data_IF_339526160291
#
_entry.id   IF_339526160291
#
_cell.length_a   1.000
_cell.length_b   1.000
_cell.length_c   1.000
_cell.angle_alpha   90.00
_cell.angle_beta   90.00
_cell.angle_gamma   90.00
#
_symmetry.space_group_name_H-M   'P 1'
#
loop_
_entity.id
_entity.type
_entity.pdbx_description
1 polymer ?
#
# COMPACT_ATOMS: atom_id res chain seq x y z
N UNK A 1 -25.43 15.95 1.96
CA UNK A 1 -25.88 16.78 0.51
C UNK A 1 -25.46 16.63 -0.57
N UNK A 2 -23.73 17.20 -1.11
CA UNK A 2 -22.86 17.49 -1.94
C UNK A 2 -23.00 15.91 -2.15
N UNK A 3 -22.49 14.99 -1.28
CA UNK A 3 -22.21 13.43 -1.63
C UNK A 3 -22.76 12.88 -2.24
N UNK A 4 -23.87 12.76 -1.64
CA UNK A 4 -25.58 11.75 -2.61
C UNK A 4 -25.73 12.38 -3.79
N UNK A 5 -25.47 14.04 -4.17
CA UNK A 5 -25.75 14.64 -5.31
C UNK A 5 -24.41 14.04 -6.19
N UNK A 6 -22.88 14.16 -6.10
CA UNK A 6 -22.25 13.62 -6.64
C UNK A 6 -22.20 12.53 -6.86
N UNK A 7 -22.56 11.55 -6.25
CA UNK A 7 -23.18 9.92 -6.90
C UNK A 7 -24.28 10.06 -7.86
N UNK A 8 -25.09 10.90 -7.71
CA UNK A 8 -26.23 10.92 -8.71
C UNK A 8 -25.88 11.65 -10.15
N UNK A 9 -24.97 12.47 -9.91
CA UNK A 9 -24.28 12.75 -11.29
C UNK A 9 -23.43 11.97 -12.08
N UNK A 10 -22.96 11.04 -11.23
CA UNK A 10 -22.10 9.63 -11.30
C UNK A 10 -22.97 8.66 -12.23
N UNK A 11 -23.79 8.55 -11.75
CA UNK A 11 -25.19 7.15 -11.84
C UNK A 11 -25.83 8.06 -12.90
N UNK A 12 -26.05 9.27 -13.05
CA UNK A 12 -26.46 10.00 -14.52
C UNK A 12 -25.60 10.03 -15.71
N UNK A 13 -24.57 9.92 -15.65
CA UNK A 13 -23.37 10.09 -16.49
C UNK A 13 -23.51 11.24 -17.18
N UNK A 14 -23.72 12.20 -16.16
CA UNK A 14 -23.82 13.79 -16.53
C UNK A 14 -22.27 14.26 -16.93
N UNK A 15 -21.83 15.29 -17.87
CA UNK A 15 -20.73 15.72 -17.84
C UNK A 15 -19.59 15.52 -16.42
N UNK A 16 -20.22 16.51 -15.29
CA UNK A 16 -19.14 16.49 -14.40
C UNK A 16 -19.53 14.94 -13.54
N UNK A 17 -20.33 14.05 -14.10
CA UNK A 17 -20.44 12.84 -12.83
C UNK A 17 -19.49 12.14 -14.08
N UNK A 18 -19.12 12.33 -15.37
CA UNK A 18 -18.25 11.28 -15.63
C UNK A 18 -16.63 11.63 -15.49
N UNK A 19 -16.45 12.86 -15.06
CA UNK A 19 -14.86 13.22 -14.27
C UNK A 19 -14.87 12.70 -13.29
N UNK A 20 -15.94 12.43 -12.34
CA UNK A 20 -15.64 12.30 -10.76
C UNK A 20 -15.66 10.78 -10.86
N UNK A 21 -16.71 10.57 -11.51
CA UNK A 21 -16.31 8.63 -11.72
C UNK A 21 -14.81 8.53 -12.49
N UNK A 22 -14.24 8.71 -12.80
CA UNK A 22 -12.47 9.21 -13.38
C UNK A 22 -11.67 8.92 -12.26
N UNK A 23 -12.70 9.27 -11.37
CA UNK A 23 -11.91 9.10 -9.84
C UNK A 23 -11.02 10.73 -9.40
N UNK A 24 -10.20 10.64 -8.88
CA UNK A 24 -9.49 12.07 -7.71
C UNK A 24 -8.23 12.06 -8.62
N UNK A 25 -7.45 11.54 -8.98
CA UNK A 25 -6.45 12.44 -10.41
C UNK A 25 -7.26 12.51 -11.32
N UNK A 26 -8.36 11.93 -11.70
CA UNK A 26 -8.72 12.93 -12.84
C UNK A 26 -9.47 13.97 -13.13
N UNK A 27 -9.99 14.10 -11.38
CA UNK A 27 -10.96 15.55 -11.08
C UNK A 27 -9.55 16.76 -10.63
N UNK A 28 -8.46 16.40 -9.91
CA UNK A 28 -7.03 17.20 -9.87
C UNK A 28 -7.28 17.21 -11.35
N UNK A 29 -6.56 17.01 -11.77
CA UNK A 29 -6.43 17.07 -13.49
C UNK A 29 -7.38 17.91 -13.87
N UNK A 30 -8.77 17.91 -14.13
CA UNK A 30 -9.51 18.54 -14.68
C UNK A 30 -9.98 20.43 -13.75
N UNK A 31 -9.53 20.48 -12.76
CA UNK A 31 -9.63 21.77 -11.88
C UNK A 31 -8.55 22.00 -11.77
N UNK A 32 -7.04 21.66 -12.28
CA UNK A 32 -5.75 21.72 -12.22
C UNK A 32 -5.21 22.37 -10.77
N UNK A 33 -5.53 20.93 -10.01
CA UNK A 33 -5.23 20.93 -8.62
C UNK A 33 -4.43 19.91 -8.25
N UNK A 34 -3.37 20.32 -7.89
CA UNK A 34 -2.29 18.88 -7.20
C UNK A 34 -2.66 18.76 -5.70
N UNK A 35 -3.13 19.28 -5.05
CA UNK A 35 -3.49 18.48 -4.04
C UNK A 35 -4.65 17.26 -3.74
N UNK A 36 -4.12 16.09 -4.30
CA UNK A 36 -4.91 15.39 -4.45
C UNK A 36 -3.94 14.05 -3.92
N UNK A 37 -4.44 13.11 -3.38
CA UNK A 37 -4.14 11.96 -2.54
C UNK A 37 -3.84 11.08 -3.55
N UNK A 38 -3.61 10.71 -4.13
CA UNK A 38 -2.76 9.75 -4.93
C UNK A 38 -1.52 9.14 -5.23
N UNK A 39 -1.41 8.25 -5.59
CA UNK A 39 -0.04 7.52 -6.13
C UNK A 39 -0.56 6.50 -7.34
N UNK A 40 -0.19 6.88 -8.44
CA UNK A 40 0.11 5.85 -9.62
C UNK A 40 -1.57 6.09 -9.89
N UNK A 41 -2.55 7.02 -9.62
CA UNK A 41 -3.70 7.60 -10.78
C UNK A 41 -4.68 6.75 -9.38
N UNK A 42 -4.15 5.82 -8.34
CA UNK A 42 -5.34 5.42 -7.32
C UNK A 42 -5.03 6.36 -5.63
N UNK A 43 -6.12 6.38 -5.85
CA UNK A 43 -6.29 7.18 -4.21
C UNK A 43 -6.19 6.48 -2.96
N UNK A 44 -5.23 7.37 -2.34
CA UNK A 44 -4.83 6.86 -0.67
C UNK A 44 -6.11 6.47 0.12
N UNK A 45 -6.10 5.72 0.76
CA UNK A 45 -7.22 5.22 2.25
C UNK A 45 -6.58 6.67 2.97
N UNK A 46 -7.82 6.41 3.52
CA UNK A 46 -7.97 7.34 4.56
C UNK A 46 -7.00 7.47 5.90
N UNK A 47 -5.90 6.34 5.75
CA UNK A 47 -4.83 6.69 6.99
C UNK A 47 -4.25 7.56 6.46
N UNK A 48 -3.79 8.56 7.45
CA UNK A 48 -2.94 9.15 6.14
C UNK A 48 -1.62 9.13 6.49
N UNK A 49 -0.65 9.10 5.63
CA UNK A 49 1.05 8.47 5.86
C UNK A 49 1.56 9.72 6.65
N UNK A 50 1.45 10.95 7.30
CA UNK A 50 2.19 12.10 8.23
C UNK A 50 2.02 11.04 9.28
N UNK A 51 1.50 9.76 9.62
CA UNK A 51 0.65 9.63 11.14
C UNK A 51 1.66 8.12 10.99
N UNK A 52 2.12 7.27 9.89
CA UNK A 52 2.75 5.92 10.28
C UNK A 52 4.07 5.99 9.28
N UNK A 53 5.50 6.13 9.34
CA UNK A 53 6.35 6.67 8.32
C UNK A 53 6.35 5.26 7.42
N UNK A 54 5.95 4.21 7.75
CA UNK A 54 6.04 3.02 6.59
C UNK A 54 4.72 2.98 5.97
N UNK A 55 3.38 3.22 6.03
CA UNK A 55 2.62 3.15 5.42
C UNK A 55 3.10 4.27 4.28
N UNK A 56 3.53 5.33 4.43
CA UNK A 56 3.68 6.28 3.01
C UNK A 56 5.17 5.55 2.55
N UNK A 57 5.56 4.62 2.99
CA UNK A 57 6.85 3.77 1.62
C UNK A 57 5.47 2.79 1.14
N UNK A 58 4.68 2.16 1.83
CA UNK A 58 3.86 1.57 0.92
C UNK A 58 3.25 2.10 0.51
N UNK A 59 2.15 3.30 0.64
CA UNK A 59 2.03 3.82 -0.44
C UNK A 59 2.55 4.46 -1.68
N UNK A 60 3.77 4.91 -1.88
CA UNK A 60 4.46 5.17 -2.48
C UNK A 60 5.01 4.52 -3.38
N UNK A 61 5.28 2.92 -2.85
CA UNK A 61 6.12 1.89 -3.45
C UNK A 61 5.51 0.78 -4.25
N UNK A 62 3.96 0.38 -3.78
CA UNK A 62 3.64 -0.52 -4.30
C UNK A 62 3.25 -0.44 -5.53
N UNK A 63 3.22 -1.98 -6.15
CA UNK A 63 2.91 -2.25 -7.49
C UNK A 63 1.74 -1.22 -8.05
N UNK A 64 0.38 -1.36 -7.26
CA UNK A 64 -0.41 -0.97 -7.58
C UNK A 64 -0.85 1.00 -7.68
N UNK A 65 0.14 1.25 -6.62
CA UNK A 65 -0.09 2.63 -6.23
C UNK A 65 -0.52 2.69 -4.94
N UNK A 66 -1.44 3.76 -4.23
CA UNK A 66 -2.28 4.45 -3.55
C UNK A 66 -2.73 3.41 -2.27
N UNK A 67 -2.13 2.00 -2.25
CA UNK A 67 -2.51 0.89 -1.94
C UNK A 67 -2.44 0.88 -0.04
N UNK A 68 -3.36 0.48 0.63
CA UNK A 68 -2.81 0.49 2.73
C UNK A 68 -2.74 -1.32 2.39
N UNK A 69 -3.53 -2.05 1.68
CA UNK A 69 -3.78 -3.29 1.85
C UNK A 69 -2.03 -4.03 1.10
N UNK A 70 -1.44 -3.77 0.59
CA UNK A 70 -0.23 -4.27 -0.37
C UNK A 70 0.85 -4.29 0.74
N UNK A 71 0.38 -4.16 2.11
CA UNK A 71 1.77 -3.47 2.70
C UNK A 71 0.75 -3.13 4.03
N UNK A 72 0.25 -3.54 5.19
CA UNK A 72 -0.23 -2.53 6.19
C UNK A 72 1.05 -2.66 7.10
N UNK A 73 1.75 -1.71 7.74
CA UNK A 73 2.39 -1.94 8.31
C UNK A 73 2.16 -1.16 9.79
N UNK A 74 1.02 -0.97 10.11
CA UNK A 74 0.50 -0.73 11.68
C UNK A 74 0.92 -1.12 12.89
N UNK A 75 0.51 -2.26 12.53
CA UNK A 75 0.78 -3.74 13.60
C UNK A 75 2.51 -3.24 14.39
N UNK A 76 3.49 -3.24 13.24
CA UNK A 76 4.92 -2.95 13.47
C UNK A 76 4.88 -1.44 14.70
N UNK A 77 3.96 -0.77 14.38
CA UNK A 77 4.07 1.07 14.60
C UNK A 77 3.43 0.86 15.70
N UNK A 78 2.32 0.21 15.68
CA UNK A 78 1.30 0.80 17.37
C UNK A 78 1.62 -0.28 18.23
N UNK A 79 1.86 0.36 19.55
CA UNK A 79 2.18 -0.67 20.76
C UNK A 79 0.80 -1.18 21.26
N UNK A 80 -0.39 -0.98 20.75
CA UNK A 80 -1.38 -1.80 20.86
C UNK A 80 -1.73 -2.89 20.47
N UNK A 81 -0.69 -2.98 19.23
CA UNK A 81 -0.29 -4.05 18.43
C UNK A 81 0.43 -5.22 18.71
N UNK A 82 1.39 -4.71 19.87
CA UNK A 82 2.38 -5.13 20.11
C UNK A 82 3.86 -5.00 19.04
N UNK A 83 3.84 -3.66 18.38
CA UNK A 83 4.87 -2.99 17.76
C UNK A 83 6.07 -2.12 18.36
N UNK A 84 7.08 -2.39 17.78
CA UNK A 84 8.19 -1.66 18.37
C UNK A 84 9.11 -0.55 17.82
N UNK A 85 8.16 -0.33 16.56
CA UNK A 85 8.87 1.22 15.66
C UNK A 85 8.35 2.11 16.19
N UNK A 86 9.09 3.25 16.01
CA UNK A 86 8.55 4.47 16.00
C UNK A 86 7.76 4.88 14.62
N UNK A 87 6.82 4.94 15.18
CA UNK A 87 5.75 5.30 13.71
C UNK A 87 6.19 6.74 12.97
N UNK A 88 7.01 7.50 13.29
CA UNK A 88 7.25 9.16 13.17
C UNK A 88 8.60 9.14 13.21
N UNK A 89 9.37 7.92 13.32
CA UNK A 89 11.17 7.68 12.83
C UNK A 89 11.20 7.10 11.14
N UNK A 90 12.41 7.68 10.55
CA UNK A 90 12.47 6.34 9.34
C UNK A 90 12.99 5.34 9.44
N UNK A 91 13.82 5.52 10.41
CA UNK A 91 14.62 4.36 11.36
C UNK A 91 14.19 2.90 10.96
N UNK A 92 14.00 1.77 10.45
CA UNK A 92 13.48 0.56 10.16
C UNK A 92 11.98 0.66 9.15
N UNK A 93 11.50 1.72 8.95
CA UNK A 93 10.10 1.89 8.20
C UNK A 93 10.25 1.03 6.91
N UNK A 94 11.05 1.60 6.09
CA UNK A 94 11.34 0.88 4.49
C UNK A 94 11.81 -0.83 4.50
N UNK A 95 12.39 -1.39 5.46
CA UNK A 95 12.66 -2.59 5.66
C UNK A 95 11.25 -3.59 5.98
N UNK A 96 10.54 -2.95 7.10
CA UNK A 96 9.29 -3.06 7.77
C UNK A 96 7.88 -3.08 6.32
N UNK A 97 8.00 -1.75 5.65
CA UNK A 97 7.57 -1.80 4.37
C UNK A 97 7.22 -2.96 3.76
N UNK A 98 8.17 -2.75 3.49
CA UNK A 98 9.16 -4.12 2.14
C UNK A 98 8.58 -5.43 2.66
N UNK A 99 8.99 -6.21 3.52
CA UNK A 99 8.60 -7.44 4.26
C UNK A 99 7.20 -7.72 4.14
N UNK A 100 6.33 -6.75 4.76
CA UNK A 100 4.92 -6.56 4.57
C UNK A 100 4.36 -6.96 3.45
N UNK A 101 5.17 -6.01 2.59
CA UNK A 101 4.33 -6.33 1.22
C UNK A 101 4.89 -7.41 0.46
N UNK A 102 5.91 -7.81 0.66
CA UNK A 102 6.08 -9.37 0.50
C UNK A 102 5.55 -10.49 1.09
N UNK A 103 5.20 -10.19 2.19
CA UNK A 103 4.03 -11.20 2.78
C UNK A 103 2.70 -11.09 2.46
N UNK A 104 1.98 -9.88 1.80
CA UNK A 104 0.80 -9.68 1.34
C UNK A 104 0.69 -10.33 0.07
N UNK A 105 1.43 -9.63 -0.63
CA UNK A 105 1.61 -10.48 -2.17
C UNK A 105 1.66 -12.25 -2.37
N UNK A 106 2.10 -12.79 -1.28
CA UNK A 106 2.06 -14.45 -1.13
C UNK A 106 0.46 -14.49 -0.38
N UNK A 107 -0.36 -13.46 0.31
CA UNK A 107 -1.77 -13.55 1.16
C UNK A 107 -2.56 -13.75 -0.50
N UNK A 108 -2.05 -12.67 -1.29
CA UNK A 108 -3.38 -12.10 -2.37
C UNK A 108 -2.85 -13.82 -3.23
N UNK A 109 -1.71 -13.86 -3.75
CA UNK A 109 -1.44 -15.11 -4.70
C UNK A 109 -2.28 -16.94 -3.92
N UNK A 110 -2.49 -16.55 -2.88
CA UNK A 110 -2.97 -18.35 -2.66
C UNK A 110 -4.20 -17.81 -2.40
N UNK A 111 -5.07 -15.93 -2.41
CA UNK A 111 -6.43 -16.18 -2.64
C UNK A 111 -7.30 -15.90 -1.14
N UNK A 112 -6.13 -15.69 -0.24
CA UNK A 112 -6.83 -15.78 1.34
C UNK A 112 -7.15 -14.12 1.47
N UNK A 113 -8.40 -13.72 1.95
CA UNK A 113 -8.40 -12.31 2.39
C UNK A 113 -8.14 -11.42 3.46
N UNK A 114 -7.84 -10.50 3.10
CA UNK A 114 -7.00 -9.63 4.21
C UNK A 114 -7.63 -9.80 5.27
N UNK A 115 -8.33 -9.38 5.63
CA UNK A 115 -9.08 -9.69 6.87
C UNK A 115 -9.48 -11.25 7.58
N UNK A 116 -9.81 -12.05 6.32
CA UNK A 116 -9.69 -13.76 7.00
C UNK A 116 -8.05 -14.11 7.55
N UNK A 117 -6.94 -13.37 6.97
CA UNK A 117 -5.47 -13.45 7.49
C UNK A 117 -5.58 -12.91 8.84
N UNK A 118 -5.68 -12.16 9.07
CA UNK A 118 -5.83 -11.21 10.51
C UNK A 118 -6.31 -12.36 11.44
N UNK A 119 -7.32 -13.17 11.11
CA UNK A 119 -7.69 -14.68 12.24
C UNK A 119 -6.37 -15.34 11.79
N UNK A 120 -5.78 -15.54 10.88
CA UNK A 120 -4.53 -16.74 10.69
C UNK A 120 -3.45 -16.17 11.26
N UNK A 121 -3.26 -14.91 11.81
CA UNK A 121 -2.17 -14.33 12.20
C UNK A 121 -0.96 -15.15 13.18
N UNK A 122 -1.57 -16.19 13.64
CA UNK A 122 -1.04 -16.51 14.77
C UNK A 122 0.03 -17.70 14.09
N UNK A 123 0.63 -17.96 14.74
CA UNK A 123 1.73 -19.47 14.51
C UNK A 123 1.12 -20.37 13.69
N UNK A 124 0.18 -21.08 14.82
CA UNK A 124 -0.61 -21.92 14.37
C UNK A 124 -1.56 -22.23 13.30
N UNK A 125 -2.21 -20.51 12.64
CA UNK A 125 -2.81 -20.10 11.46
C UNK A 125 -2.45 -19.83 10.53
N UNK A 126 -1.10 -19.64 10.57
CA UNK A 126 0.01 -19.57 9.36
C UNK A 126 0.29 -20.91 8.57
N UNK A 127 0.83 -21.56 9.99
CA UNK A 127 1.31 -22.84 9.67
C UNK A 127 -0.28 -23.88 8.96
N UNK A 128 -1.34 -23.63 8.99
CA UNK A 128 -1.84 -24.44 8.64
C UNK A 128 -2.50 -23.77 7.26
N UNK A 129 -2.27 -22.62 6.99
CA UNK A 129 -2.13 -21.81 5.77
C UNK A 129 -1.02 -22.65 4.82
N UNK A 130 0.12 -22.94 5.43
CA UNK A 130 1.69 -23.65 4.66
C UNK A 130 1.21 -25.40 4.11
N UNK A 131 0.18 -25.92 5.11
CA UNK A 131 -0.29 -27.21 5.29
C UNK A 131 -1.12 -27.15 4.02
N UNK A 132 -2.18 -26.56 3.55
CA UNK A 132 -3.04 -26.26 2.66
C UNK A 132 -2.57 -25.86 1.54
N UNK A 133 -1.17 -25.41 1.40
CA UNK A 133 -0.76 -24.85 0.21
C UNK A 133 -0.04 -26.02 -0.31
N UNK A 134 0.77 -26.56 0.53
CA UNK A 134 1.53 -28.22 0.47
C UNK A 134 0.86 -29.28 0.09
N UNK A 135 -0.65 -29.47 0.66
CA UNK A 135 -1.87 -30.25 0.20
C UNK A 135 -2.01 -30.13 -0.90
N UNK A 136 -2.12 -28.82 -1.88
CA UNK A 136 -2.87 -28.59 -2.87
C UNK A 136 -1.78 -28.62 -4.05
N UNK A 137 -0.33 -28.26 -3.62
CA UNK A 137 0.70 -28.26 -4.68
C UNK A 137 1.38 -29.75 -4.66
N UNK A 138 0.88 -31.23 -3.35
CA UNK A 138 1.76 -32.30 -3.86
C UNK A 138 3.60 -32.26 -3.28
N UNK A 139 3.54 -31.24 -2.60
CA UNK A 139 4.78 -31.31 -2.00
C UNK A 139 5.04 -30.50 -1.02
N UNK A 140 5.85 -30.32 -0.11
CA UNK A 140 6.49 -29.19 0.81
C UNK A 140 6.46 -27.88 0.61
N UNK A 141 5.78 -27.34 1.58
CA UNK A 141 5.87 -25.95 1.29
C UNK A 141 5.91 -25.06 3.00
N UNK A 142 6.50 -24.21 3.22
CA UNK A 142 6.87 -23.65 4.49
C UNK A 142 7.02 -22.17 4.50
N UNK A 143 7.56 -21.20 5.49
CA UNK A 143 8.12 -19.95 5.31
C UNK A 143 8.77 -19.30 4.07
N UNK A 144 10.19 -20.30 4.24
CA UNK A 144 10.84 -20.00 2.91
C UNK A 144 10.32 -19.86 1.84
N UNK A 145 9.65 -21.09 1.64
CA UNK A 145 8.70 -21.14 0.16
C UNK A 145 7.54 -19.70 -0.22
N UNK A 146 6.74 -19.60 1.47
CA UNK A 146 5.86 -18.47 1.41
C UNK A 146 6.81 -16.55 0.81
N UNK A 147 7.33 -16.71 1.65
CA UNK A 147 8.48 -15.47 1.27
C UNK A 147 9.05 -15.29 -0.13
N UNK A 148 9.85 -16.73 -0.72
CA UNK A 148 9.72 -16.56 -1.77
C UNK A 148 8.93 -16.39 -3.16
N UNK A 149 7.61 -17.04 -2.57
CA UNK A 149 6.43 -16.83 -3.86
C UNK A 149 6.49 -15.17 -3.50
N UNK A 150 6.23 -14.27 -2.56
CA UNK A 150 5.77 -13.00 -2.38
C UNK A 150 6.74 -12.09 -2.96
N UNK A 151 8.09 -12.25 -2.71
CA UNK A 151 9.52 -11.68 -3.56
C UNK A 151 9.20 -12.00 -5.01
N UNK A 152 9.00 -13.51 -5.21
CA UNK A 152 8.62 -13.53 -6.56
C UNK A 152 7.78 -12.65 -7.48
N UNK A 153 6.63 -13.11 -6.37
CA UNK A 153 4.92 -12.06 -7.36
C UNK A 153 5.68 -10.38 -7.56
N UNK A 154 6.01 -9.71 -6.37
CA UNK A 154 6.74 -8.74 -6.16
C UNK A 154 7.36 -8.06 -7.76
N UNK A 155 8.20 -8.65 -7.68
CA UNK A 155 9.60 -8.98 -8.91
C UNK A 155 9.18 -8.95 -9.90
N UNK A 156 7.70 -9.89 -10.48
CA UNK A 156 6.96 -9.92 -11.67
C UNK A 156 6.56 -8.19 -11.41
N UNK A 157 5.49 -8.46 -10.97
CA UNK A 157 4.61 -6.53 -10.91
C UNK A 157 5.55 -5.56 -11.12
N UNK A 158 7.07 -5.53 -10.18
CA UNK A 158 7.47 -4.20 -10.62
C UNK A 158 8.28 -4.54 -11.99
N UNK A 159 8.54 -5.58 -12.72
CA UNK A 159 9.03 -6.07 -14.31
C UNK A 159 7.77 -5.52 -15.10
N UNK A 160 6.67 -6.00 -14.71
CA UNK A 160 4.94 -5.47 -15.39
C UNK A 160 5.34 -4.01 -15.67
N UNK A 161 5.31 -3.36 -14.04
CA UNK A 161 5.31 -1.48 -14.38
C UNK A 161 6.54 -1.28 -15.41
N UNK A 162 7.46 -1.50 -15.02
CA UNK A 162 8.89 -1.01 -15.42
C UNK A 162 8.45 -1.26 -17.17
N UNK A 163 7.92 -2.34 -17.31
CA UNK A 163 8.08 -2.17 -19.19
C UNK A 163 6.39 -1.14 -19.57
N UNK A 164 5.86 -1.05 -18.54
CA UNK A 164 4.45 -0.36 -18.94
C UNK A 164 5.56 1.08 -18.84
N UNK A 165 6.32 1.48 -18.71
CA UNK A 165 6.75 3.03 -18.38
C UNK A 165 6.98 3.49 -16.85
N UNK A 166 6.69 2.89 -16.42
CA UNK A 166 7.04 3.46 -14.27
C UNK A 166 8.32 2.99 -14.06
N UNK A 167 8.58 4.36 -13.35
CA UNK A 167 9.84 4.00 -13.00
C UNK A 167 10.24 4.71 -11.82
N UNK A 168 11.46 4.89 -10.69
CA UNK A 168 11.37 5.12 -9.18
C UNK A 168 10.58 6.65 -8.99
N UNK A 169 10.73 7.38 -9.85
CA UNK A 169 10.11 8.74 -9.61
C UNK A 169 8.54 8.38 -9.32
N UNK A 170 7.85 7.61 -10.03
CA UNK A 170 6.21 7.26 -10.12
C UNK A 170 5.85 6.53 -8.42
N UNK A 171 7.04 6.17 -7.77
CA UNK A 171 7.35 5.57 -6.61
C UNK A 171 7.10 6.94 -5.57
N UNK A 172 6.06 7.65 -5.74
CA UNK A 172 5.87 9.20 -4.75
C UNK A 172 4.88 9.54 -4.30
N UNK A 173 4.94 10.05 -2.98
CA UNK A 173 3.57 10.96 -2.46
C UNK A 173 3.47 12.18 -3.30
N UNK A 174 1.68 12.12 -3.27
CA UNK A 174 2.15 13.88 -3.64
C UNK A 174 2.44 14.86 -2.23
N UNK A 175 3.02 15.83 -2.62
CA UNK A 175 4.00 17.06 -2.01
C UNK A 175 3.32 17.39 -0.64
N UNK A 176 1.94 17.53 -0.50
CA UNK A 176 1.30 18.08 0.32
C UNK A 176 1.70 16.77 1.55
N UNK A 177 1.87 15.72 1.53
CA UNK A 177 2.74 14.84 2.70
C UNK A 177 3.95 15.10 3.02
N UNK A 178 4.50 15.99 2.18
CA UNK A 178 5.96 16.16 2.92
C UNK A 178 5.88 17.78 3.35
N UNK A 179 5.06 18.26 2.75
CA UNK A 179 5.36 20.28 3.02
C UNK A 179 4.43 20.44 4.13
N UNK A 180 2.87 19.53 4.37
CA UNK A 180 1.94 20.37 5.16
C UNK A 180 1.91 19.53 6.21
N UNK A 181 2.34 19.99 7.59
CA UNK A 181 2.17 19.13 8.69
C UNK A 181 1.14 18.67 9.23
N UNK A 182 0.92 18.00 9.86
CA UNK A 182 -1.24 17.08 9.68
C UNK A 182 -0.82 16.98 11.62
N UNK A 183 -1.98 18.17 12.21
CA UNK A 183 -2.46 18.67 13.64
C UNK A 183 -2.90 17.07 14.05
N UNK A 184 -2.95 16.49 15.36
CA UNK A 184 -2.21 17.44 16.40
C UNK A 184 -0.67 17.08 16.59
N UNK A 185 -0.30 16.12 16.06
CA UNK A 185 1.45 15.80 16.37
C UNK A 185 1.98 16.90 15.39
N UNK A 186 1.55 17.66 14.38
CA UNK A 186 2.39 18.16 13.44
C UNK A 186 3.53 17.80 12.85
N UNK A 187 3.14 16.74 12.16
CA UNK A 187 4.31 15.99 11.15
C UNK A 187 4.12 15.87 9.75
N UNK A 188 4.96 15.66 9.39
CA UNK A 188 5.15 15.15 7.39
C UNK A 188 5.99 13.85 7.85
N UNK A 189 5.53 13.73 6.11
CA UNK A 189 6.18 12.24 5.91
C UNK A 189 8.10 12.80 5.50
N UNK A 190 8.88 12.44 6.02
CA UNK A 190 10.02 12.26 6.27
C UNK A 190 11.11 11.00 5.60
N UNK A 191 10.62 10.15 5.29
CA UNK A 191 11.54 9.48 4.06
C UNK A 191 12.29 10.37 3.17
N UNK A 192 12.81 10.10 2.96
CA UNK A 192 13.61 10.54 1.88
C UNK A 192 13.44 9.61 0.42
N UNK A 193 13.54 10.16 -1.24
CA UNK A 193 13.30 9.62 -2.54
C UNK A 193 14.22 8.86 -2.46
N UNK A 194 15.67 8.78 -1.80
CA UNK A 194 16.83 8.09 -1.65
C UNK A 194 16.07 6.38 -1.07
N UNK A 195 15.80 6.86 0.14
CA UNK A 195 15.27 5.23 0.66
C UNK A 195 14.38 4.90 0.24
N UNK A 196 12.94 5.49 -0.40
CA UNK A 196 12.01 5.23 -1.01
C UNK A 196 12.60 4.38 -2.35
N UNK A 197 13.70 4.51 -2.95
CA UNK A 197 14.33 3.74 -4.10
C UNK A 197 14.50 2.84 -3.80
N UNK A 198 15.37 2.44 -2.28
CA UNK A 198 15.78 1.25 -2.13
C UNK A 198 15.00 0.37 -1.31
N UNK A 199 13.60 0.22 -1.45
CA UNK A 199 12.28 -0.65 -0.77
C UNK A 199 12.55 -1.98 -1.79
N UNK A 200 12.95 -1.79 -3.02
CA UNK A 200 13.15 -3.51 -4.16
C UNK A 200 14.06 -3.59 -4.54
N UNK A 201 15.59 -2.98 -3.78
CA UNK A 201 16.97 -3.20 -4.35
C UNK A 201 16.79 -4.88 -3.91
N UNK A 202 16.45 -5.76 -4.89
CA UNK A 202 16.73 -7.33 -4.62
C UNK A 202 17.16 -7.60 -6.53
#
# INVERSE_FOLDING_TARGET
EAAIKMVEEVAQGTDFGKILGNGPAAVGKHFNHDRVPVVKGQSIAAYDPRTIQGMAVTYATSPMGGDHTAGWVVDQNLEDFGGTLDRFSAEGQVEASRDTQIHMAAVDTVGICDFAQTGLATPEGIENVYKMVAAKMGKSFGQDDWHALGLRVLKAEREFNRKAGFTNADDRLPKMFYEEPLPPHNKVVIISDEEMDTTFDF
#
